data_IF_939819286837
#
_entry.id   IF_939819286837
#
_cell.length_a   1.000
_cell.length_b   1.000
_cell.length_c   1.000
_cell.angle_alpha   90.00
_cell.angle_beta   90.00
_cell.angle_gamma   90.00
#
_symmetry.space_group_name_H-M   'P 1'
#
loop_
_entity.id
_entity.type
_entity.pdbx_description
1 polymer ?
#
# COMPACT_ATOMS: atom_id res chain seq x y z
N UNK A 1 21.02 -3.80 5.97
CA UNK A 1 21.89 -4.72 6.30
C UNK A 1 21.32 -5.63 6.84
N UNK A 2 20.42 -5.83 8.15
CA UNK A 2 19.89 -6.82 8.56
C UNK A 2 18.82 -7.61 7.83
N UNK A 3 18.00 -7.04 7.07
CA UNK A 3 17.20 -7.47 5.83
C UNK A 3 17.98 -8.01 5.14
N UNK A 4 19.06 -7.96 4.59
CA UNK A 4 19.92 -8.24 3.10
C UNK A 4 20.07 -9.62 3.97
N UNK A 5 20.72 -9.46 5.22
CA UNK A 5 21.13 -11.22 5.81
C UNK A 5 20.56 -11.86 5.93
N UNK A 6 19.08 -11.32 6.03
CA UNK A 6 17.91 -12.16 6.59
C UNK A 6 17.91 -13.04 5.29
N UNK A 7 17.52 -12.31 3.89
CA UNK A 7 16.92 -12.86 2.87
C UNK A 7 18.29 -13.80 2.46
N UNK A 8 19.41 -13.45 2.66
CA UNK A 8 20.58 -13.96 2.18
C UNK A 8 21.24 -15.57 3.26
N UNK A 9 20.50 -16.19 4.15
CA UNK A 9 21.43 -16.78 5.14
C UNK A 9 20.11 -17.48 6.19
N UNK A 10 18.80 -16.83 5.99
CA UNK A 10 17.78 -17.51 6.99
C UNK A 10 17.37 -18.67 6.22
N UNK A 11 17.27 -19.76 6.76
CA UNK A 11 16.86 -21.18 6.00
C UNK A 11 15.64 -21.42 5.53
N UNK A 12 14.69 -20.66 5.97
CA UNK A 12 13.14 -20.90 5.67
C UNK A 12 12.73 -19.57 4.58
N UNK A 13 13.69 -18.41 4.39
CA UNK A 13 13.28 -17.69 3.60
C UNK A 13 14.19 -18.14 2.19
N UNK A 14 13.65 -18.06 0.63
CA UNK A 14 14.51 -19.09 -0.43
C UNK A 14 13.97 -17.52 -1.10
N UNK A 15 15.15 -16.88 -1.83
CA UNK A 15 15.24 -15.64 -2.25
C UNK A 15 16.29 -16.04 -3.71
N UNK A 16 15.35 -14.98 -5.24
CA UNK A 16 16.06 -15.52 -6.27
C UNK A 16 17.38 -14.40 -6.45
N UNK A 17 17.78 -13.35 -5.44
CA UNK A 17 18.13 -12.23 -4.94
C UNK A 17 17.25 -10.97 -5.13
N UNK A 18 18.28 -9.59 -5.17
CA UNK A 18 17.66 -8.17 -5.40
C UNK A 18 17.07 -7.93 -6.42
N UNK A 19 16.25 -6.80 -6.52
CA UNK A 19 15.93 -6.48 -8.05
C UNK A 19 16.64 -5.29 -7.47
N UNK A 20 16.82 -4.80 -6.38
CA UNK A 20 17.93 -3.57 -6.40
C UNK A 20 18.44 -3.86 -4.67
N UNK A 21 19.96 -3.69 -4.55
CA UNK A 21 20.40 -3.63 -3.55
C UNK A 21 21.32 -2.55 -2.84
N UNK A 22 20.06 -1.27 -1.85
CA UNK A 22 20.64 -0.28 -1.31
C UNK A 22 21.59 0.46 -0.45
N UNK A 23 22.00 -0.95 0.03
CA UNK A 23 23.23 -1.41 0.51
C UNK A 23 24.53 -1.07 0.10
N UNK A 24 24.59 -1.02 -1.49
CA UNK A 24 25.81 -1.09 -2.15
C UNK A 24 25.93 0.70 -2.77
N UNK A 25 24.98 1.54 -2.71
CA UNK A 25 25.04 2.76 -3.18
C UNK A 25 25.33 3.45 -1.70
N UNK A 26 26.60 4.29 -1.79
CA UNK A 26 27.20 5.14 -1.09
C UNK A 26 26.57 6.68 -1.17
N UNK A 27 25.65 7.09 -1.85
CA UNK A 27 24.72 8.22 -2.22
C UNK A 27 23.68 8.36 -1.53
N UNK A 28 24.14 9.61 -0.40
CA UNK A 28 22.60 10.12 0.80
C UNK A 28 21.72 10.30 0.14
N UNK A 29 21.81 10.55 -1.27
CA UNK A 29 20.37 10.98 -1.66
C UNK A 29 19.34 10.20 -2.32
N UNK A 30 18.95 8.85 -2.00
CA UNK A 30 18.65 7.62 -3.03
C UNK A 30 18.50 7.08 -1.21
N UNK A 31 17.05 6.80 -0.90
CA UNK A 31 16.26 6.89 -0.24
C UNK A 31 15.35 6.39 -0.71
N UNK A 32 14.25 5.12 0.03
CA UNK A 32 13.22 4.15 -0.24
C UNK A 32 12.65 3.81 0.87
N UNK A 33 11.62 3.37 0.91
CA UNK A 33 10.67 2.88 2.26
C UNK A 33 9.49 2.41 1.36
N UNK A 34 9.48 0.60 2.42
CA UNK A 34 8.70 -0.21 1.85
C UNK A 34 7.45 0.32 1.82
N UNK A 35 6.59 1.46 2.54
CA UNK A 35 5.25 1.62 2.41
C UNK A 35 4.73 2.65 1.60
N UNK A 36 5.89 3.03 0.73
CA UNK A 36 5.77 3.80 -0.67
C UNK A 36 5.64 3.13 -1.11
N UNK A 37 5.99 1.65 -1.25
CA UNK A 37 5.83 1.11 -2.29
C UNK A 37 4.62 -0.12 -2.70
N UNK A 38 3.58 0.00 -3.72
CA UNK A 38 2.82 -0.96 -3.81
C UNK A 38 2.17 -2.14 -4.89
N UNK A 39 2.57 -2.57 -4.81
CA UNK A 39 2.95 -3.98 -6.02
C UNK A 39 0.95 -4.23 -6.62
N UNK A 40 0.70 -3.48 -7.04
CA UNK A 40 -0.94 -3.43 -7.89
C UNK A 40 -1.41 -4.73 -8.22
N UNK A 41 -0.64 -5.38 -9.59
CA UNK A 41 -0.61 -6.30 -10.15
C UNK A 41 0.44 -6.51 -10.93
N UNK A 42 0.99 -7.77 -11.04
CA UNK A 42 1.97 -7.95 -11.78
C UNK A 42 2.85 -7.34 -12.91
N UNK A 43 2.14 -6.43 -13.63
CA UNK A 43 2.75 -5.38 -14.53
C UNK A 43 2.12 -4.26 -13.82
N UNK A 44 1.74 -3.99 -13.05
CA UNK A 44 1.95 -2.43 -12.33
C UNK A 44 1.81 -2.03 -11.07
N UNK A 45 2.86 -1.46 -10.68
CA UNK A 45 3.54 -0.99 -9.65
C UNK A 45 2.86 0.53 -9.04
N UNK A 46 2.39 0.89 -7.74
CA UNK A 46 2.78 2.06 -7.18
C UNK A 46 3.75 2.59 -6.53
N UNK A 47 3.89 4.22 -6.65
CA UNK A 47 5.34 4.13 -5.32
C UNK A 47 5.05 5.60 -4.97
N UNK A 48 4.98 5.93 -3.81
CA UNK A 48 5.03 7.35 -3.24
C UNK A 48 6.01 8.28 -3.44
N UNK A 49 5.91 9.20 -4.05
CA UNK A 49 6.76 10.27 -3.53
C UNK A 49 6.90 10.80 -2.32
N UNK A 50 7.35 10.59 -1.13
CA UNK A 50 6.95 11.14 0.10
C UNK A 50 8.37 11.71 0.48
N UNK A 51 7.90 12.07 2.21
CA UNK A 51 9.06 12.26 3.20
C UNK A 51 10.33 11.02 3.07
N UNK A 52 10.22 10.30 2.60
CA UNK A 52 10.89 9.05 3.08
C UNK A 52 11.67 8.60 1.76
N UNK A 53 10.68 8.74 0.49
CA UNK A 53 11.44 8.34 -0.89
C UNK A 53 11.48 9.18 -1.86
N UNK A 54 12.91 9.61 -2.09
CA UNK A 54 13.26 10.58 -2.81
C UNK A 54 12.79 10.28 -4.28
N UNK A 55 12.41 11.15 -5.22
CA UNK A 55 12.69 11.12 -6.56
C UNK A 55 13.80 10.56 -7.31
N UNK A 56 14.97 10.29 -6.84
CA UNK A 56 16.27 9.88 -7.33
C UNK A 56 16.42 8.17 -7.08
N UNK A 57 15.45 7.66 -5.58
CA UNK A 57 15.37 6.74 -5.47
C UNK A 57 14.41 5.72 -6.22
N UNK A 58 13.16 7.08 -6.84
CA UNK A 58 11.74 6.02 -7.68
C UNK A 58 12.50 5.82 -8.82
N UNK A 59 13.09 6.65 -9.42
CA UNK A 59 13.98 6.12 -10.64
C UNK A 59 14.59 4.87 -10.54
N UNK A 60 15.56 5.16 -9.52
CA UNK A 60 16.65 4.14 -9.49
C UNK A 60 15.88 2.73 -9.51
N UNK A 61 14.82 2.86 -8.67
CA UNK A 61 13.93 1.35 -8.18
C UNK A 61 13.36 0.36 -9.41
N UNK A 62 12.65 2.02 -10.43
CA UNK A 62 11.42 1.78 -11.16
C UNK A 62 12.84 1.07 -12.42
N UNK A 63 13.89 1.52 -12.94
CA UNK A 63 14.89 1.30 -13.72
C UNK A 63 15.20 -0.48 -12.71
N UNK A 64 15.74 -0.77 -12.04
CA UNK A 64 15.87 -1.90 -12.04
C UNK A 64 14.96 -2.70 -12.26
N UNK A 65 13.78 -2.43 -11.58
CA UNK A 65 12.26 -3.45 -11.74
C UNK A 65 12.47 -3.93 -13.37
N UNK A 66 12.09 -2.43 -13.93
CA UNK A 66 11.81 -3.17 -15.61
C UNK A 66 13.21 -3.75 -15.56
N UNK A 67 14.06 -3.32 -15.44
CA UNK A 67 14.95 -4.31 -16.32
C UNK A 67 15.47 -5.82 -16.00
N UNK A 68 14.98 -6.16 -14.84
CA UNK A 68 14.75 -7.62 -14.20
C UNK A 68 13.52 -8.54 -14.33
N UNK A 69 12.68 -7.55 -14.08
CA UNK A 69 10.83 -8.10 -13.82
C UNK A 69 9.82 -8.22 -14.95
N UNK A 70 10.36 -7.71 -16.18
CA UNK A 70 9.36 -7.17 -16.88
C UNK A 70 8.17 -6.13 -16.47
N UNK A 71 8.09 -5.32 -15.50
CA UNK A 71 7.13 -4.11 -15.37
C UNK A 71 7.59 -2.99 -15.70
N UNK A 72 6.85 -2.99 -16.74
CA UNK A 72 6.85 -1.54 -17.35
C UNK A 72 5.55 -0.81 -17.16
N UNK A 73 5.03 -0.35 -16.13
CA UNK A 73 3.79 0.85 -15.89
C UNK A 73 4.23 1.16 -14.05
N UNK A 74 4.77 1.74 -14.06
CA UNK A 74 4.75 2.75 -12.70
C UNK A 74 3.87 3.62 -12.49
N UNK A 75 3.04 3.59 -11.50
CA UNK A 75 2.28 5.03 -11.28
C UNK A 75 2.98 5.49 -9.91
N UNK A 76 3.58 6.62 -9.91
CA UNK A 76 4.06 7.63 -8.75
C UNK A 76 3.21 8.75 -8.33
N UNK A 77 3.18 8.49 -6.96
CA UNK A 77 2.19 9.51 -6.28
C UNK A 77 3.25 10.79 -5.56
N UNK A 78 3.15 11.63 -6.26
CA UNK A 78 2.90 12.89 -5.10
C UNK A 78 2.24 12.77 -3.87
N UNK A 79 2.96 13.39 -2.64
CA UNK A 79 2.46 13.03 -1.30
C UNK A 79 3.02 14.48 -0.30
N UNK A 80 2.37 14.80 0.08
CA UNK A 80 2.99 15.85 1.39
C UNK A 80 3.60 15.86 2.20
N UNK A 81 4.99 15.97 2.28
CA UNK A 81 5.58 15.75 2.88
C UNK A 81 5.62 15.98 4.19
N UNK A 82 5.13 15.11 4.85
CA UNK A 82 4.50 15.54 6.78
C UNK A 82 4.58 13.83 7.01
N UNK A 83 4.58 14.24 8.68
CA UNK A 83 4.88 12.95 9.74
C UNK A 83 3.19 12.16 9.26
N UNK A 84 2.53 12.44 9.17
CA UNK A 84 0.64 12.31 9.05
C UNK A 84 1.00 11.11 8.04
N UNK A 85 1.50 11.88 6.88
CA UNK A 85 1.37 11.34 5.40
C UNK A 85 2.28 10.40 4.88
N UNK A 86 3.50 10.12 5.98
CA UNK A 86 4.71 9.64 6.06
C UNK A 86 4.75 8.80 4.72
N UNK A 87 4.36 7.78 4.33
CA UNK A 87 4.37 6.97 3.36
C UNK A 87 2.52 6.88 1.84
N UNK A 88 3.22 6.16 1.30
CA UNK A 88 1.77 6.08 0.25
C UNK A 88 0.66 5.14 1.03
N UNK A 89 0.73 4.46 1.46
CA UNK A 89 0.10 2.94 2.29
C UNK A 89 -0.31 3.83 4.07
N UNK A 90 -0.11 5.31 4.39
CA UNK A 90 -0.90 5.98 5.09
C UNK A 90 -1.97 6.55 4.49
N UNK A 91 -2.09 6.52 2.98
CA UNK A 91 -3.07 7.45 2.27
C UNK A 91 -4.09 6.42 1.37
N UNK A 92 -4.18 5.69 1.05
CA UNK A 92 -3.95 4.31 0.19
C UNK A 92 -4.02 3.22 0.40
N UNK A 93 -4.63 2.13 0.87
CA UNK A 93 -4.43 0.55 0.80
C UNK A 93 -5.41 0.02 -0.34
N UNK A 94 -5.10 -1.15 -1.15
CA UNK A 94 -6.21 -1.81 -1.51
C UNK A 94 -6.55 -3.24 -0.91
N UNK A 95 -7.55 -3.17 -0.66
CA UNK A 95 -8.25 -4.13 0.52
C UNK A 95 -9.62 -5.24 -0.41
N UNK A 96 -9.42 -4.94 -2.06
CA UNK A 96 -10.02 -5.90 -2.54
C UNK A 96 -9.43 -5.81 -3.81
N UNK A 97 -9.74 -6.42 -5.17
CA UNK A 97 -9.68 -6.53 -6.59
C UNK A 97 -10.06 -5.30 -7.23
N UNK A 98 -11.36 -4.29 -6.65
CA UNK A 98 -12.29 -3.30 -6.97
C UNK A 98 -12.43 -2.69 -5.98
N UNK A 99 -11.63 -2.46 -5.53
CA UNK A 99 -11.76 -1.57 -3.93
C UNK A 99 -10.13 -0.84 -3.19
N UNK A 100 -10.19 -0.08 -2.62
CA UNK A 100 -9.00 0.11 -1.69
C UNK A 100 -10.12 1.16 -0.29
N UNK A 101 -9.23 1.83 0.51
CA UNK A 101 -9.56 2.35 1.46
C UNK A 101 -8.39 3.42 1.14
N UNK A 102 -8.90 4.87 1.50
CA UNK A 102 -8.29 6.12 1.10
C UNK A 102 -8.08 6.93 2.20
N UNK A 103 -7.15 8.03 2.22
CA UNK A 103 -8.02 9.61 2.77
C UNK A 103 -8.54 9.97 1.98
N UNK A 104 -9.67 10.68 2.21
CA UNK A 104 -10.17 11.58 0.98
C UNK A 104 -9.73 12.75 0.78
N UNK A 105 -8.94 13.67 1.87
CA UNK A 105 -8.67 14.98 1.17
C UNK A 105 -7.33 14.83 0.65
N UNK A 106 -6.31 13.64 0.82
CA UNK A 106 -5.49 13.60 -0.68
C UNK A 106 -6.20 12.92 -1.33
N UNK A 107 -6.89 11.82 -1.68
CA UNK A 107 -7.19 11.20 -2.86
C UNK A 107 -8.11 11.30 -3.78
N UNK A 108 -9.32 12.14 -2.95
CA UNK A 108 -10.54 12.70 -3.60
C UNK A 108 -11.15 14.05 -3.45
N UNK A 109 -10.38 15.10 -2.56
CA UNK A 109 -11.16 15.82 -1.96
C UNK A 109 -10.57 16.77 -3.55
N UNK A 110 -10.42 18.34 -2.65
CA UNK A 110 -9.71 19.41 -3.34
C UNK A 110 -8.32 19.74 -3.60
N UNK A 111 -7.70 19.01 -2.66
CA UNK A 111 -6.22 19.08 -2.30
C UNK A 111 -5.93 17.49 -2.64
N UNK A 112 -5.98 16.38 -3.46
CA UNK A 112 -5.79 15.48 -3.84
C UNK A 112 -4.43 15.65 -4.86
N UNK A 113 -3.42 14.42 -4.42
CA UNK A 113 -2.37 13.96 -4.80
C UNK A 113 -2.33 14.61 -6.18
N UNK A 114 -1.51 14.34 -6.76
CA UNK A 114 -0.99 14.04 -8.56
C UNK A 114 -0.38 13.41 -8.74
N UNK A 115 -0.89 12.30 -9.31
CA UNK A 115 0.08 11.03 -10.01
C UNK A 115 0.31 11.17 -11.29
N UNK A 116 1.71 10.61 -11.63
CA UNK A 116 2.40 10.31 -12.46
C UNK A 116 2.47 8.89 -13.06
N UNK A 117 2.04 8.34 -14.46
CA UNK A 117 2.05 7.26 -15.09
C UNK A 117 3.44 7.02 -15.46
N UNK A 118 4.35 6.57 -15.53
CA UNK A 118 5.61 6.72 -15.86
C UNK A 118 5.59 4.80 -16.89
N UNK A 119 5.79 5.11 -17.78
CA UNK A 119 6.01 3.69 -18.82
C UNK A 119 7.55 3.61 -19.04
N UNK A 120 8.02 2.48 -19.17
CA UNK A 120 9.20 1.65 -19.52
C UNK A 120 9.00 0.97 -20.29
N UNK A 121 10.01 0.95 -21.87
CA UNK A 121 10.40 0.29 -22.57
C UNK A 121 11.89 0.23 -23.13
N UNK A 122 12.62 -0.88 -23.23
CA UNK A 122 13.50 -0.98 -24.24
C UNK A 122 14.59 -0.19 -22.94
N UNK A 123 14.34 -0.51 -21.27
CA UNK A 123 15.14 0.16 -20.43
C UNK A 123 15.04 1.48 -20.25
N UNK A 124 14.60 2.15 -20.70
CA UNK A 124 14.11 3.81 -20.78
C UNK A 124 12.71 4.07 -20.74
N UNK A 125 12.86 5.27 -19.95
CA UNK A 125 11.50 6.28 -19.89
C UNK A 125 11.26 6.53 -21.19
N UNK A 126 9.86 6.17 -21.77
CA UNK A 126 9.42 6.33 -22.86
C UNK A 126 8.06 6.88 -22.84
N UNK A 127 7.29 7.44 -21.70
CA UNK A 127 6.00 7.85 -21.53
C UNK A 127 6.21 8.29 -19.85
N UNK A 128 5.72 9.99 -19.83
CA UNK A 128 5.02 10.21 -18.20
C UNK A 128 4.20 10.98 -18.72
N UNK A 129 2.52 10.53 -18.00
CA UNK A 129 1.71 11.40 -18.27
C UNK A 129 1.26 11.83 -16.76
N UNK A 130 1.06 13.32 -16.44
CA UNK A 130 0.42 13.26 -15.75
C UNK A 130 -0.83 13.88 -15.49
N UNK A 131 -1.72 13.05 -13.97
CA UNK A 131 -2.98 13.28 -13.94
C UNK A 131 -3.50 13.79 -12.60
N UNK A 132 -4.45 14.40 -12.04
CA UNK A 132 -5.15 15.64 -11.49
C UNK A 132 -5.64 14.46 -10.01
N UNK A 133 -5.54 13.12 -10.18
CA UNK A 133 -5.55 11.93 -8.65
C UNK A 133 -4.78 10.86 -8.66
N UNK A 134 -4.81 10.15 -8.22
CA UNK A 134 -4.52 8.23 -8.13
C UNK A 134 -5.65 7.46 -9.08
N UNK A 135 -6.71 7.71 -8.71
CA UNK A 135 -7.59 6.95 -8.88
C UNK A 135 -8.09 6.97 -10.43
N UNK A 136 -7.82 8.52 -11.12
CA UNK A 136 -7.96 8.79 -12.45
C UNK A 136 -6.42 7.90 -13.22
N UNK A 137 -5.52 8.33 -12.30
CA UNK A 137 -4.40 7.22 -12.88
C UNK A 137 -4.78 6.17 -13.10
N UNK A 138 -5.14 5.16 -12.16
CA UNK A 138 -5.34 3.52 -11.92
C UNK A 138 -6.24 3.14 -12.87
N UNK A 139 -7.06 3.84 -13.35
CA UNK A 139 -8.55 3.75 -14.02
C UNK A 139 -7.75 3.71 -15.43
N UNK A 140 -7.25 4.25 -15.99
CA UNK A 140 -6.31 4.08 -17.39
C UNK A 140 -5.48 3.22 -17.33
N UNK A 141 -5.23 2.46 -16.38
CA UNK A 141 -4.30 1.56 -16.61
C UNK A 141 -5.45 -0.06 -16.06
N UNK A 142 -6.50 0.30 -16.46
CA UNK A 142 -7.62 -0.84 -16.24
C UNK A 142 -7.85 -1.01 -14.84
N UNK A 143 -7.29 -0.49 -13.45
CA UNK A 143 -7.87 -0.36 -12.31
C UNK A 143 -8.78 0.42 -11.82
N UNK A 144 -10.01 -0.40 -11.98
CA UNK A 144 -11.26 1.20 -11.45
C UNK A 144 -11.66 0.89 -10.15
N UNK A 145 -11.07 1.30 -8.53
CA UNK A 145 -10.84 1.15 -7.67
C UNK A 145 -12.44 2.10 -7.30
N UNK A 146 -13.18 1.40 -6.74
CA UNK A 146 -14.17 2.11 -5.31
C UNK A 146 -13.32 2.36 -4.28
N UNK A 147 -13.37 4.04 -3.94
CA UNK A 147 -13.07 4.34 -2.38
C UNK A 147 -14.20 4.15 -1.49
N UNK A 148 -13.26 3.21 -0.56
CA UNK A 148 -14.00 3.45 0.90
C UNK A 148 -13.16 4.12 1.74
N UNK A 149 -14.16 5.83 2.53
CA UNK A 149 -13.08 6.28 2.99
C UNK A 149 -12.74 6.16 4.59
N UNK A 150 -11.57 6.00 4.63
CA UNK A 150 -10.90 6.04 5.91
C UNK A 150 -11.46 6.69 6.50
N UNK A 151 -12.21 6.78 7.76
CA UNK A 151 -13.32 7.64 9.03
C UNK A 151 -14.54 8.03 8.72
N UNK A 152 -15.03 7.74 7.77
CA UNK A 152 -16.38 7.96 7.00
C UNK A 152 -16.36 9.16 6.05
N UNK A 153 -17.81 9.85 6.60
CA UNK A 153 -18.20 11.38 5.74
C UNK A 153 -17.49 12.59 6.81
N UNK A 154 -17.13 12.09 7.74
CA UNK A 154 -16.82 13.47 8.94
C UNK A 154 -15.30 13.66 8.78
N UNK A 155 -14.88 14.48 8.08
CA UNK A 155 -13.48 14.86 8.13
C UNK A 155 -12.62 15.23 9.40
N UNK A 156 -12.96 15.03 10.55
CA UNK A 156 -11.99 15.13 12.04
C UNK A 156 -11.69 13.55 12.02
N UNK A 157 -13.11 12.67 12.35
CA UNK A 157 -12.92 11.29 11.82
C UNK A 157 -12.00 10.84 10.74
N UNK A 158 -11.82 11.18 9.53
CA UNK A 158 -10.88 10.91 8.88
C UNK A 158 -9.67 11.66 9.19
N UNK A 159 -9.19 12.46 9.53
CA UNK A 159 -8.23 12.96 10.04
C UNK A 159 -7.40 12.39 11.36
N UNK A 160 -8.24 12.16 12.17
CA UNK A 160 -8.11 10.72 13.38
C UNK A 160 -8.03 10.09 13.23
N UNK A 161 -9.01 9.36 12.23
CA UNK A 161 -8.51 7.88 11.83
C UNK A 161 -6.91 7.33 10.94
N UNK A 162 -7.31 8.61 9.92
CA UNK A 162 -6.21 8.41 9.29
C UNK A 162 -4.43 8.21 10.14
N UNK A 163 -4.62 9.38 11.25
CA UNK A 163 -3.35 9.31 12.14
C UNK A 163 -3.19 8.10 12.81
N UNK A 164 -4.05 7.39 13.15
CA UNK A 164 -4.04 6.05 13.70
C UNK A 164 -4.54 4.97 12.40
N UNK A 165 -3.69 5.31 11.58
CA UNK A 165 -3.40 3.94 10.54
C UNK A 165 -4.76 3.31 10.01
N UNK A 166 -5.83 4.06 10.08
CA UNK A 166 -7.47 3.71 9.18
C UNK A 166 -7.11 3.79 7.59
N UNK A 167 -6.15 4.10 7.13
CA UNK A 167 -6.31 3.84 5.48
C UNK A 167 -4.95 2.49 5.38
N UNK A 168 -4.54 2.07 6.72
CA UNK A 168 -3.12 0.60 6.74
C UNK A 168 -3.42 -0.18 6.94
N UNK A 169 -4.79 -1.25 5.65
CA UNK A 169 -4.53 -2.42 5.71
C UNK A 169 -3.72 -3.02 5.00
N UNK A 170 -3.44 -4.39 5.87
CA UNK A 170 -2.68 -5.61 5.36
C UNK A 170 -3.68 -6.29 4.66
N UNK A 171 -3.23 -6.83 3.59
CA UNK A 171 -4.39 -8.16 2.77
C UNK A 171 -3.67 -9.27 2.49
N UNK A 172 -4.47 -10.57 3.33
CA UNK A 172 -3.91 -11.64 3.59
C UNK A 172 -4.66 -12.33 1.79
N UNK A 173 -5.19 -12.00 1.53
CA UNK A 173 -5.85 -12.42 0.65
C UNK A 173 -6.74 -11.28 -0.29
N UNK A 174 -7.35 -11.05 -1.65
CA UNK A 174 -8.57 -10.01 -2.19
C UNK A 174 -9.99 -10.46 -0.74
N UNK A 175 -9.99 -9.33 -0.30
CA UNK A 175 -11.35 -9.36 0.30
C UNK A 175 -10.92 -9.68 1.84
N UNK A 176 -9.94 -9.86 2.70
CA UNK A 176 -9.67 -10.79 2.90
C UNK A 176 -8.52 -9.66 3.88
N UNK A 177 -8.34 -8.83 4.90
CA UNK A 177 -7.85 -7.73 5.45
C UNK A 177 -7.98 -7.57 7.01
N UNK A 178 -6.43 -7.14 7.43
CA UNK A 178 -6.38 -6.94 8.56
C UNK A 178 -6.21 -5.50 9.05
N UNK A 179 -6.90 -4.97 9.97
CA UNK A 179 -6.57 -3.71 10.34
C UNK A 179 -6.86 -3.22 12.09
N UNK A 180 -6.45 -2.66 12.41
CA UNK A 180 -6.84 -1.90 13.82
C UNK A 180 -8.12 -1.96 14.13
N UNK A 181 -8.67 -2.11 15.47
CA UNK A 181 -9.86 -2.69 16.20
C UNK A 181 -10.42 -0.93 16.25
N UNK A 182 -9.48 0.34 16.56
CA UNK A 182 -9.77 1.38 17.01
C UNK A 182 -10.38 2.27 15.81
N UNK A 183 -10.01 2.34 14.97
CA UNK A 183 -10.60 2.89 13.39
C UNK A 183 -11.98 2.26 13.33
N UNK A 184 -13.43 2.77 13.95
CA UNK A 184 -14.06 2.16 14.24
C UNK A 184 -14.97 2.70 13.17
N UNK A 185 -15.02 3.95 12.51
CA UNK A 185 -15.32 4.68 11.69
C UNK A 185 -15.58 4.29 10.48
N UNK A 186 -14.28 3.91 9.67
CA UNK A 186 -13.70 3.25 8.95
C UNK A 186 -14.37 1.65 9.10
N UNK A 187 -14.38 0.78 9.95
CA UNK A 187 -14.43 -0.62 10.00
C UNK A 187 -15.96 -0.88 10.03
N UNK A 188 -16.93 0.28 9.78
CA UNK A 188 -18.13 0.44 9.45
C UNK A 188 -18.86 1.21 7.91
N UNK A 189 -17.47 1.99 7.80
CA UNK A 189 -17.58 2.23 5.93
C UNK A 189 -17.14 1.04 5.37
N UNK A 190 -16.53 0.06 5.80
CA UNK A 190 -16.03 -1.44 5.15
C UNK A 190 -17.48 -2.39 5.01
N UNK A 191 -18.12 -2.32 6.16
CA UNK A 191 -19.43 -3.19 6.26
C UNK A 191 -20.35 -2.30 5.55
N UNK A 192 -20.06 -1.18 5.40
CA UNK A 192 -21.43 -0.56 4.49
C UNK A 192 -21.08 -0.84 3.13
N UNK A 193 -19.61 -1.39 2.82
CA UNK A 193 -19.72 -1.64 1.20
C UNK A 193 -18.93 -3.12 1.42
N UNK A 194 -19.61 -4.69 2.19
CA UNK A 194 -20.23 -5.85 2.05
C UNK A 194 -18.74 -6.35 2.70
N UNK A 195 -18.27 -5.69 3.76
CA UNK A 195 -17.27 -6.60 4.87
C UNK A 195 -17.59 -6.62 5.61
N UNK A 196 -17.64 -8.11 5.95
CA UNK A 196 -17.75 -8.63 7.57
C UNK A 196 -16.90 -8.36 8.50
N UNK A 197 -17.13 -7.97 9.92
CA UNK A 197 -15.98 -7.42 10.64
C UNK A 197 -16.07 -8.46 11.68
N UNK A 198 -15.03 -9.47 11.77
CA UNK A 198 -14.84 -9.93 13.17
C UNK A 198 -13.36 -9.63 13.30
N UNK A 199 -12.64 -10.18 15.13
CA UNK A 199 -11.98 -10.07 15.46
C UNK A 199 -10.95 -10.99 15.34
N UNK A 200 -9.82 -10.74 15.59
CA UNK A 200 -8.27 -11.25 15.49
C UNK A 200 -8.64 -12.40 16.08
N UNK A 201 -9.29 -12.46 17.43
CA UNK A 201 -9.35 -13.70 18.80
C UNK A 201 -10.70 -14.77 17.94
N UNK A 202 -11.36 -14.32 17.27
CA UNK A 202 -12.23 -15.00 16.90
C UNK A 202 -11.99 -16.17 15.25
N UNK A 203 -10.73 -15.77 14.76
CA UNK A 203 -10.40 -16.45 13.63
C UNK A 203 -9.21 -16.84 14.41
N UNK A 204 -8.76 -17.05 15.54
CA UNK A 204 -7.56 -18.17 16.21
C UNK A 204 -8.41 -18.73 17.08
N UNK A 205 -9.34 -18.25 17.37
CA UNK A 205 -10.12 -19.49 18.06
C UNK A 205 -11.34 -20.01 17.05
N UNK A 206 -10.93 -19.96 16.22
CA UNK A 206 -11.77 -20.82 15.34
C UNK A 206 -12.79 -20.87 15.31
N UNK A 207 -13.91 -19.76 15.94
CA UNK A 207 -14.85 -19.86 15.97
C UNK A 207 -15.36 -18.90 14.57
N UNK A 208 -14.89 -18.19 13.72
CA UNK A 208 -15.01 -17.45 12.52
C UNK A 208 -13.97 -18.35 11.51
N UNK A 209 -14.85 -18.85 10.21
CA UNK A 209 -13.65 -19.16 9.27
C UNK A 209 -13.54 -17.98 8.43
N UNK A 210 -12.46 -17.40 7.54
CA UNK A 210 -12.35 -16.74 6.62
C UNK A 210 -13.10 -17.42 4.97
N UNK A 211 -14.08 -17.45 4.67
CA UNK A 211 -14.48 -18.09 3.31
C UNK A 211 -14.35 -16.99 2.30
N UNK A 212 -13.49 -17.79 0.82
CA UNK A 212 -13.28 -17.28 -0.26
C UNK A 212 -14.85 -16.81 -1.03
N UNK A 213 -14.11 -15.21 -1.46
CA UNK A 213 -15.53 -14.67 -1.74
C UNK A 213 -16.77 -14.19 -0.94
N UNK A 214 -16.30 -14.21 0.34
CA UNK A 214 -16.63 -13.00 1.45
C UNK A 214 -15.40 -11.92 1.98
N UNK A 215 -15.96 -11.10 1.61
CA UNK A 215 -14.93 -10.37 2.11
C UNK A 215 -15.09 -9.86 3.67
N UNK A 216 -14.14 -9.72 4.48
CA UNK A 216 -13.93 -9.82 5.68
C UNK A 216 -12.45 -8.81 6.17
N UNK A 217 -13.13 -7.76 7.58
CA UNK A 217 -12.10 -7.17 8.12
C UNK A 217 -11.61 -8.08 9.00
N UNK A 218 -10.59 -7.90 9.38
CA UNK A 218 -9.86 -9.04 10.67
C UNK A 218 -9.60 -7.65 11.83
N UNK A 219 -9.80 -7.48 12.37
CA UNK A 219 -9.49 -6.32 13.76
C UNK A 219 -8.57 -7.14 15.02
N UNK A 220 -7.94 -6.51 15.22
CA UNK A 220 -6.94 -6.61 15.95
C UNK A 220 -6.17 -5.14 16.90
N UNK A 221 -6.43 -5.66 18.25
CA UNK A 221 -6.18 -4.84 19.26
C UNK A 221 -4.41 -4.12 18.90
N UNK A 222 -4.91 -2.75 19.01
CA UNK A 222 -3.12 -1.98 18.63
C UNK A 222 -2.91 -0.62 18.68
N UNK A 223 -3.57 -0.12 19.73
CA UNK A 223 -3.82 1.05 20.06
C UNK A 223 -2.48 1.68 20.45
N UNK A 224 -1.77 0.68 21.15
CA UNK A 224 -0.61 0.82 21.83
C UNK A 224 0.74 1.27 20.18
N UNK A 225 0.15 0.28 19.40
CA UNK A 225 1.67 -0.04 18.40
C UNK A 225 1.12 1.02 17.17
N UNK A 226 0.00 1.76 17.54
CA UNK A 226 -0.22 3.10 16.69
C UNK A 226 0.62 4.08 16.85
N UNK A 227 0.74 4.31 18.25
CA UNK A 227 1.56 5.29 18.73
C UNK A 227 3.43 5.49 18.26
N UNK A 228 3.65 4.26 17.50
CA UNK A 228 5.16 4.25 17.20
C UNK A 228 5.02 4.84 15.78
N UNK A 229 3.73 4.86 15.31
CA UNK A 229 3.65 5.11 13.63
C UNK A 229 3.47 3.53 12.98
N UNK A 230 2.55 3.84 11.81
CA UNK A 230 2.45 2.50 10.84
C UNK A 230 1.19 1.83 11.78
N UNK A 231 0.68 0.96 10.01
CA UNK A 231 -0.80 0.22 11.04
C UNK A 231 -0.58 -1.29 10.52
N UNK A 232 -1.39 -2.55 10.24
CA UNK A 232 -1.12 -3.70 10.03
C UNK A 232 0.07 -3.75 8.28
N UNK A 233 0.08 -2.71 7.87
CA UNK A 233 0.82 -2.78 6.59
C UNK A 233 2.52 -2.92 6.67
N UNK A 234 2.18 -1.63 7.87
CA UNK A 234 3.64 -1.05 8.05
C UNK A 234 4.38 -1.95 8.97
N UNK A 235 3.62 -2.81 9.52
CA UNK A 235 4.66 -3.93 10.66
C UNK A 235 4.54 -5.18 10.13
N UNK A 236 4.43 -5.71 8.38
CA UNK A 236 4.52 -6.33 7.62
C UNK A 236 4.91 -6.63 6.36
N UNK A 237 5.83 -8.02 6.32
CA UNK A 237 6.53 -7.71 5.00
C UNK A 237 6.21 -9.49 4.75
N UNK A 238 5.31 -9.29 3.11
CA UNK A 238 5.32 -10.37 2.86
C UNK A 238 6.38 -11.14 1.87
N UNK A 239 6.73 -12.26 2.35
CA UNK A 239 7.81 -13.08 1.96
C UNK A 239 7.74 -13.83 1.00
N UNK A 240 6.42 -14.39 0.93
CA UNK A 240 5.50 -15.23 -0.48
C UNK A 240 4.25 -14.72 -0.63
N UNK A 241 3.70 -14.65 -2.16
CA UNK A 241 2.24 -14.61 -2.39
C UNK A 241 1.98 -15.24 -3.34
N UNK A 242 0.79 -15.62 -3.44
CA UNK A 242 0.01 -16.36 -4.65
C UNK A 242 -0.10 -15.66 -6.06
N UNK A 243 -0.20 -15.88 -6.92
CA UNK A 243 -1.11 -15.13 -7.92
C UNK A 243 -2.49 -14.90 -7.56
N UNK A 244 -2.96 -13.48 -7.93
CA UNK A 244 -3.87 -13.47 -7.93
C UNK A 244 -4.72 -13.09 -9.36
N UNK A 245 -5.89 -14.19 -9.69
CA UNK A 245 -6.51 -13.89 -10.75
C UNK A 245 -7.73 -12.30 -10.65
N UNK A 246 -7.07 -11.80 -11.62
CA UNK A 246 -7.65 -10.03 -12.11
C UNK A 246 -8.94 -10.31 -12.63
#
# INVERSE_FOLDING_TARGET
>A
LLLKAIFKYHQRINSDGFYFDGTASTSQKITIEGGDLLVLRDDLIMIGYSERTTARGIDTLMRAIAEKGGVQNFIVVEIPKSRATIHLDMILTMVDRDSCVIFPPLVTGLHKCRAFHVHYEQKQVKRIVEYPGVLEALRTQGLDLKPVACGGDDELRQEREQWSSGANFFALAPGHILGFEHNQATAEELAKNGFEIVTADQVISEEHKLKPGQATLVTMSGSELSRGGGGCRCMTMPLNRNAVNW
#
